data_IF_322076234645
#
_entry.id   IF_322076234645
#
_cell.length_a   1.000
_cell.length_b   1.000
_cell.length_c   1.000
_cell.angle_alpha   90.00
_cell.angle_beta   90.00
_cell.angle_gamma   90.00
#
_symmetry.space_group_name_H-M   'P 1'
#
loop_
_entity.id
_entity.type
_entity.pdbx_description
1 polymer ?
#
# COMPACT_ATOMS: atom_id res chain seq x y z
N UNK A 1 27.91 -0.94 -20.10
CA UNK A 1 26.08 -0.37 -19.99
C UNK A 1 26.33 -0.42 -18.42
N UNK A 2 26.46 0.91 -18.20
CA UNK A 2 26.46 1.47 -16.75
C UNK A 2 24.98 1.76 -15.82
N UNK A 3 24.31 0.99 -15.50
CA UNK A 3 23.34 0.99 -14.88
C UNK A 3 23.39 2.27 -13.91
N UNK A 4 22.84 3.55 -14.30
CA UNK A 4 22.49 4.31 -12.70
C UNK A 4 21.70 4.07 -11.92
N UNK A 5 22.56 3.82 -10.50
CA UNK A 5 21.71 3.29 -9.71
C UNK A 5 21.05 4.62 -9.33
N UNK A 6 19.59 4.23 -8.77
CA UNK A 6 18.72 5.45 -8.46
C UNK A 6 19.45 6.61 -7.47
N UNK A 7 19.23 8.06 -7.38
CA UNK A 7 20.07 9.18 -6.08
C UNK A 7 19.92 8.45 -5.25
N UNK A 8 18.23 7.75 -4.52
CA UNK A 8 17.53 7.70 -3.57
C UNK A 8 18.47 6.39 -2.65
N UNK A 9 19.00 5.72 -3.22
CA UNK A 9 19.84 4.33 -2.82
C UNK A 9 21.32 5.24 -2.19
N UNK A 10 21.92 6.02 -3.13
CA UNK A 10 23.06 6.35 -2.18
C UNK A 10 22.75 7.46 -1.06
N UNK A 11 21.67 8.31 -0.62
CA UNK A 11 21.52 9.11 -0.05
C UNK A 11 20.81 8.09 1.34
N UNK A 12 20.38 6.85 1.38
CA UNK A 12 20.14 6.07 2.17
C UNK A 12 21.25 4.96 2.44
N UNK A 13 22.39 4.99 1.50
CA UNK A 13 23.49 4.46 2.16
C UNK A 13 24.04 5.59 3.24
N UNK A 14 24.52 6.64 2.81
CA UNK A 14 25.03 7.55 3.44
C UNK A 14 24.58 8.09 4.92
N UNK A 15 22.94 7.95 5.16
CA UNK A 15 22.36 8.34 6.11
C UNK A 15 22.64 7.18 7.18
N UNK A 16 22.71 5.94 6.80
CA UNK A 16 22.97 4.55 7.45
C UNK A 16 24.34 4.56 7.91
N UNK A 17 25.85 4.85 7.37
CA UNK A 17 26.96 5.15 7.34
C UNK A 17 27.26 6.20 8.61
N UNK A 18 26.25 7.33 8.26
CA UNK A 18 26.19 8.51 9.64
C UNK A 18 25.89 8.22 10.84
N UNK A 19 24.93 7.36 10.53
CA UNK A 19 24.76 6.47 11.70
C UNK A 19 25.64 5.46 12.85
N UNK A 20 26.25 4.96 11.59
CA UNK A 20 27.43 3.85 12.45
C UNK A 20 28.34 4.57 12.50
N UNK A 21 29.15 5.57 11.99
CA UNK A 21 29.68 6.79 12.30
C UNK A 21 29.48 7.25 14.25
N UNK A 22 28.29 7.60 13.99
CA UNK A 22 27.99 8.21 15.08
C UNK A 22 27.53 7.56 16.51
N UNK A 23 27.32 6.28 16.25
CA UNK A 23 27.68 5.31 17.01
C UNK A 23 28.80 4.91 17.87
N UNK A 24 29.82 4.59 16.50
CA UNK A 24 31.28 4.44 17.35
C UNK A 24 32.01 5.54 18.07
N UNK A 25 31.51 6.91 17.85
CA UNK A 25 31.96 7.89 18.49
C UNK A 25 31.73 7.85 19.65
N UNK A 26 30.11 7.39 19.90
CA UNK A 26 29.07 7.35 21.11
C UNK A 26 28.24 8.47 21.43
N UNK A 27 27.75 8.86 19.93
CA UNK A 27 26.78 9.89 19.93
C UNK A 27 25.33 8.73 19.55
N UNK A 28 24.68 8.22 20.45
CA UNK A 28 23.72 7.21 20.31
C UNK A 28 22.62 7.89 19.90
N UNK A 29 22.27 8.99 20.60
CA UNK A 29 21.02 9.98 20.50
C UNK A 29 21.15 10.33 18.61
N UNK A 30 21.76 10.83 18.51
CA UNK A 30 22.52 11.29 16.84
C UNK A 30 22.36 9.97 15.82
N UNK A 31 23.04 8.54 16.58
CA UNK A 31 22.86 7.19 15.41
C UNK A 31 21.10 7.19 15.58
N UNK A 32 20.16 7.43 16.51
CA UNK A 32 19.16 7.23 16.31
C UNK A 32 18.10 7.63 15.64
N UNK A 33 18.47 8.89 15.54
CA UNK A 33 18.15 10.03 14.94
C UNK A 33 18.15 9.71 13.05
N UNK A 34 19.70 9.23 13.06
CA UNK A 34 19.67 8.67 11.43
C UNK A 34 19.38 7.87 10.95
N UNK A 35 19.06 6.86 12.13
CA UNK A 35 18.47 5.82 11.66
C UNK A 35 16.93 5.79 11.72
N UNK A 36 16.16 6.34 11.93
CA UNK A 36 14.50 6.90 11.84
C UNK A 36 14.89 7.82 10.93
N UNK A 37 15.74 8.66 10.58
CA UNK A 37 15.65 9.64 8.96
C UNK A 37 16.16 8.08 7.41
N UNK A 38 17.01 7.08 8.01
CA UNK A 38 16.88 6.09 6.93
C UNK A 38 15.89 5.53 6.93
N UNK A 39 15.27 4.94 7.81
CA UNK A 39 13.96 4.18 8.10
C UNK A 39 12.71 4.64 7.50
N UNK A 40 12.68 6.41 7.70
CA UNK A 40 11.57 6.97 6.41
C UNK A 40 11.77 6.86 5.43
N UNK A 41 12.95 6.91 4.90
CA UNK A 41 13.48 7.07 3.09
C UNK A 41 12.92 5.34 2.89
N UNK A 42 13.59 4.42 3.68
CA UNK A 42 13.12 3.18 3.36
C UNK A 42 11.31 2.66 3.19
N UNK A 43 10.80 3.43 3.90
CA UNK A 43 9.39 3.50 3.97
C UNK A 43 8.79 4.02 2.96
N UNK A 44 9.64 5.45 2.78
CA UNK A 44 9.07 5.94 1.13
C UNK A 44 8.93 5.25 -0.07
N UNK A 45 10.31 4.48 0.14
CA UNK A 45 10.60 3.34 -1.51
C UNK A 45 9.50 3.03 -1.15
N UNK A 46 9.03 1.64 -0.63
CA UNK A 46 8.01 0.66 -0.20
C UNK A 46 6.51 1.19 -0.56
N UNK A 47 6.43 2.50 -0.16
CA UNK A 47 5.39 3.28 -0.11
C UNK A 47 5.03 3.45 -1.62
N UNK A 48 6.52 3.89 -2.31
CA UNK A 48 6.20 3.71 -4.14
C UNK A 48 6.40 2.78 -4.66
N UNK A 49 6.44 1.74 -4.14
CA UNK A 49 6.48 0.23 -4.78
C UNK A 49 5.09 -0.32 -4.78
N UNK A 50 4.19 -0.18 -3.40
CA UNK A 50 3.19 -0.64 -2.92
C UNK A 50 1.87 0.72 -4.20
N UNK A 51 2.29 1.66 -4.53
CA UNK A 51 1.59 2.47 -5.15
C UNK A 51 1.83 2.45 -6.60
N UNK A 52 2.79 1.47 -7.20
CA UNK A 52 2.47 0.93 -8.60
C UNK A 52 1.72 -0.43 -8.73
N UNK A 53 1.26 -0.74 -7.90
CA UNK A 53 -0.06 -1.46 -8.01
C UNK A 53 -1.42 -1.15 -8.43
N UNK A 54 -1.35 0.34 -8.03
CA UNK A 54 -2.54 0.93 -8.66
C UNK A 54 -3.11 1.15 -9.99
N UNK A 55 -3.75 0.94 -10.18
CA UNK A 55 -4.23 0.84 -11.70
C UNK A 55 -4.03 2.11 -12.26
N UNK A 56 -3.95 1.74 -14.20
CA UNK A 56 -4.09 3.25 -14.60
C UNK A 56 -5.51 3.63 -14.98
N UNK A 57 -5.76 4.69 -14.77
CA UNK A 57 -7.42 5.38 -15.06
C UNK A 57 -8.12 4.01 -16.15
N UNK A 58 -9.19 3.79 -16.88
CA UNK A 58 -9.68 3.44 -17.41
C UNK A 58 -10.48 4.70 -18.32
N UNK A 59 -10.86 4.21 -19.80
CA UNK A 59 -10.62 5.06 -20.83
C UNK A 59 -12.11 6.14 -20.26
N UNK A 60 -11.83 7.69 -20.34
CA UNK A 60 -12.69 8.34 -19.63
C UNK A 60 -12.38 8.70 -18.02
N UNK A 61 -11.70 7.95 -17.52
CA UNK A 61 -11.21 8.58 -15.89
C UNK A 61 -10.18 9.10 -15.71
N UNK A 62 -10.13 9.91 -15.01
CA UNK A 62 -9.02 10.42 -14.19
C UNK A 62 -8.49 9.72 -13.00
N UNK A 63 -7.37 9.91 -12.74
CA UNK A 63 -6.54 9.50 -11.45
C UNK A 63 -6.23 10.65 -10.52
N UNK A 64 -6.27 10.56 -9.19
CA UNK A 64 -5.54 11.09 -8.33
C UNK A 64 -4.87 10.75 -7.25
N UNK A 65 -3.87 10.32 -7.08
CA UNK A 65 -3.21 10.09 -5.99
C UNK A 65 -3.31 10.93 -4.96
N UNK A 66 -3.38 10.25 -3.35
CA UNK A 66 -3.54 10.66 -2.32
C UNK A 66 -2.11 10.56 -1.41
N UNK A 67 -0.96 11.39 -1.28
CA UNK A 67 0.18 10.46 -0.71
C UNK A 67 -0.31 10.79 0.91
N UNK A 68 -1.08 11.44 1.54
CA UNK A 68 -0.86 12.01 2.91
C UNK A 68 -2.03 10.79 3.96
N UNK A 69 -2.08 9.87 2.89
CA UNK A 69 -2.85 8.21 3.28
C UNK A 69 -1.14 7.51 4.04
N UNK A 70 -0.25 7.24 3.29
CA UNK A 70 1.37 7.31 3.99
C UNK A 70 1.83 7.72 5.29
N UNK A 71 1.42 9.01 5.29
CA UNK A 71 2.44 9.83 6.14
C UNK A 71 1.21 9.56 7.58
N UNK A 72 -0.12 9.54 7.44
CA UNK A 72 -0.90 9.09 8.42
C UNK A 72 -0.66 7.43 8.82
N UNK A 73 -0.34 7.08 8.24
CA UNK A 73 0.21 5.64 9.08
C UNK A 73 1.37 5.34 9.84
N UNK A 74 1.93 6.44 9.86
CA UNK A 74 2.55 6.16 10.61
C UNK A 74 2.56 6.86 12.12
N UNK A 75 1.82 7.63 12.42
CA UNK A 75 1.22 8.10 13.51
C UNK A 75 -0.12 7.11 13.80
N UNK A 76 -0.67 6.01 13.05
CA UNK A 76 -1.49 4.94 13.40
C UNK A 76 -0.75 3.26 13.77
N UNK A 77 0.44 3.40 14.01
CA UNK A 77 1.15 2.19 14.34
C UNK A 77 2.04 1.54 13.13
N UNK A 78 2.53 2.35 11.92
CA UNK A 78 3.54 2.15 11.21
C UNK A 78 2.75 1.23 9.85
N UNK A 79 3.58 0.66 8.90
CA UNK A 79 3.27 0.50 7.62
C UNK A 79 3.18 1.17 6.40
N UNK A 80 2.96 0.73 5.14
CA UNK A 80 2.76 1.26 3.85
C UNK A 80 1.40 1.66 3.47
N UNK A 81 1.04 2.24 2.84
CA UNK A 81 -0.28 2.75 2.39
C UNK A 81 -0.03 3.32 0.87
N UNK A 82 -1.19 2.94 0.05
CA UNK A 82 -0.96 3.86 -0.94
C UNK A 82 -2.59 3.91 -1.55
N UNK A 83 -3.18 5.48 -1.74
CA UNK A 83 -4.43 5.56 -2.31
C UNK A 83 -4.58 6.35 -3.77
N UNK A 84 -5.39 5.62 -4.26
CA UNK A 84 -5.74 6.99 -5.17
C UNK A 84 -7.48 6.81 -5.62
N UNK A 85 -7.93 8.36 -6.09
CA UNK A 85 -9.27 8.24 -6.53
C UNK A 85 -9.42 7.98 -8.19
N UNK A 86 -10.50 7.94 -8.55
CA UNK A 86 -10.88 7.71 -9.68
C UNK A 86 -12.26 7.87 -10.24
N UNK A 87 -12.41 9.08 -11.51
CA UNK A 87 -13.33 9.79 -11.26
C UNK A 87 -13.74 10.19 -12.99
N UNK A 88 -14.60 9.74 -13.46
CA UNK A 88 -15.04 10.11 -15.05
C UNK A 88 -16.23 10.93 -15.15
N UNK A 89 -16.27 12.10 -14.12
CA UNK A 89 -17.28 13.26 -13.43
C UNK A 89 -18.73 12.32 -13.60
N UNK A 90 -18.93 11.57 -13.45
CA UNK A 90 -20.42 10.92 -12.98
C UNK A 90 -20.15 9.78 -11.92
N UNK A 91 -19.35 9.47 -11.34
CA UNK A 91 -18.97 8.28 -10.64
C UNK A 91 -17.47 8.48 -10.30
N UNK A 92 -16.97 7.97 -9.06
CA UNK A 92 -15.99 8.32 -8.26
C UNK A 92 -15.64 7.06 -7.50
N UNK A 93 -14.90 6.51 -7.65
CA UNK A 93 -14.12 5.63 -6.99
C UNK A 93 -12.57 5.69 -6.04
N UNK A 94 -12.42 5.49 -5.21
CA UNK A 94 -11.04 5.12 -4.12
C UNK A 94 -10.84 3.57 -3.99
N UNK A 95 -9.36 3.23 -4.66
CA UNK A 95 -8.53 3.04 -3.73
C UNK A 95 -7.53 3.02 -3.30
N UNK A 96 -7.67 1.87 -1.90
CA UNK A 96 -6.63 2.32 -1.06
C UNK A 96 -5.84 0.77 -0.66
N UNK A 97 -4.47 0.76 -0.84
CA UNK A 97 -3.46 -0.48 -0.80
C UNK A 97 -2.81 -0.25 1.12
N UNK A 98 -2.69 -1.15 1.76
CA UNK A 98 -1.90 -1.15 2.76
C UNK A 98 -1.83 -2.61 3.12
N UNK A 99 -0.36 -2.41 3.50
CA UNK A 99 0.91 -3.24 4.14
C UNK A 99 1.58 -2.93 5.13
N UNK A 100 2.08 -4.48 5.95
CA UNK A 100 2.90 -4.34 7.44
C UNK A 100 2.62 -3.36 8.46
N UNK A 101 0.93 -3.20 8.19
CA UNK A 101 0.13 -2.75 9.40
C UNK A 101 -0.66 -3.50 10.23
N UNK A 102 -1.29 -3.23 11.39
CA UNK A 102 -1.47 -3.71 12.48
C UNK A 102 -3.14 -4.37 12.17
N UNK A 103 -3.84 -3.04 11.50
CA UNK A 103 -5.02 -3.31 11.16
C UNK A 103 -5.54 -4.47 9.69
N UNK A 104 -4.34 -4.32 9.13
CA UNK A 104 -4.21 -5.65 8.07
C UNK A 104 -4.20 -6.81 8.74
N UNK A 105 -3.78 -7.27 9.81
CA UNK A 105 -3.83 -8.30 10.66
C UNK A 105 -5.17 -8.33 11.44
N UNK A 106 -5.73 -7.56 12.10
CA UNK A 106 -7.03 -7.78 12.26
C UNK A 106 -8.02 -8.42 11.56
N UNK A 107 -8.12 -7.20 10.10
CA UNK A 107 -8.75 -7.22 9.56
C UNK A 107 -8.94 -8.60 8.82
N UNK A 108 -7.87 -9.60 8.66
CA UNK A 108 -7.46 -10.70 8.01
C UNK A 108 -8.74 -11.80 8.36
N UNK A 109 -8.73 -12.35 10.04
CA UNK A 109 -9.90 -12.56 10.63
C UNK A 109 -11.08 -12.68 9.84
N UNK A 110 -11.80 -11.34 9.67
CA UNK A 110 -13.09 -10.95 8.99
C UNK A 110 -13.08 -11.60 7.68
N UNK A 111 -11.88 -10.93 6.95
CA UNK A 111 -12.13 -11.05 5.42
C UNK A 111 -11.81 -12.56 5.02
N UNK A 112 -11.13 -13.31 5.94
CA UNK A 112 -10.93 -14.98 5.49
C UNK A 112 -12.45 -15.42 6.01
N UNK A 113 -13.21 -15.31 6.91
CA UNK A 113 -14.53 -15.57 7.05
C UNK A 113 -15.27 -14.96 6.48
N UNK A 114 -15.58 -13.76 5.90
CA UNK A 114 -16.31 -13.16 5.23
C UNK A 114 -17.72 -14.00 4.88
N UNK A 115 -17.48 -15.14 4.58
CA UNK A 115 -18.50 -15.97 3.26
C UNK A 115 -19.53 -16.14 5.11
N UNK A 116 -18.45 -17.32 5.73
CA UNK A 116 -19.78 -17.23 7.42
C UNK A 116 -20.42 -16.24 8.25
N UNK A 117 -19.01 -15.21 7.86
CA UNK A 117 -20.43 -13.90 8.23
C UNK A 117 -21.41 -13.18 7.88
N UNK A 118 -21.35 -13.95 6.70
CA UNK A 118 -22.64 -13.40 6.11
C UNK A 118 -23.22 -12.40 4.49
N UNK A 119 -21.57 -12.02 4.17
CA UNK A 119 -20.92 -11.43 3.43
C UNK A 119 -20.83 -12.15 2.35
N UNK A 120 -21.42 -11.22 0.99
CA UNK A 120 -21.25 -11.17 -0.29
C UNK A 120 -19.66 -11.84 -0.67
N UNK A 121 -19.31 -12.81 -1.02
CA UNK A 121 -17.46 -13.19 -1.51
C UNK A 121 -17.57 -13.38 -3.16
N UNK A 122 -17.13 -12.27 -3.75
CA UNK A 122 -16.68 -12.38 -5.24
C UNK A 122 -15.05 -12.93 -5.19
N UNK A 123 -14.97 -13.30 -6.72
CA UNK A 123 -13.70 -13.60 -6.86
C UNK A 123 -13.16 -12.91 -8.19
N UNK A 124 -11.98 -12.75 -7.89
CA UNK A 124 -11.28 -11.85 -9.12
C UNK A 124 -10.05 -12.32 -9.27
N UNK A 125 -9.64 -12.02 -10.86
CA UNK A 125 -8.65 -13.01 -10.86
C UNK A 125 -7.74 -14.07 -9.69
N UNK A 126 -8.81 -15.11 -9.19
CA UNK A 126 -8.21 -16.07 -8.32
C UNK A 126 -8.50 -15.13 -6.89
N UNK A 127 -8.15 -14.28 -6.85
CA UNK A 127 -8.17 -13.19 -5.42
C UNK A 127 -9.71 -13.45 -4.48
N UNK A 128 -10.08 -13.28 -3.48
CA UNK A 128 -11.24 -13.56 -2.77
C UNK A 128 -11.30 -11.68 -2.35
N UNK A 129 -12.63 -11.37 -2.50
CA UNK A 129 -12.97 -10.33 -1.94
C UNK A 129 -14.67 -10.42 -1.42
N UNK A 130 -14.39 -9.64 0.07
CA UNK A 130 -15.58 -9.40 0.56
C UNK A 130 -16.42 -8.17 0.55
N UNK A 131 -17.47 -8.38 -0.19
CA UNK A 131 -18.36 -7.12 0.12
C UNK A 131 -19.14 -6.89 0.73
N UNK A 132 -19.24 -5.50 1.55
CA UNK A 132 -20.11 -5.37 2.60
C UNK A 132 -20.95 -3.82 2.39
N UNK A 133 -21.96 -3.57 1.86
CA UNK A 133 -22.72 -2.40 1.39
C UNK A 133 -22.15 -2.04 0.47
N UNK A 134 -21.72 -0.91 0.24
CA UNK A 134 -20.22 -0.48 -0.58
C UNK A 134 -19.31 0.15 -1.08
N UNK A 135 -18.73 -1.42 -0.64
CA UNK A 135 -17.38 -1.34 -0.09
C UNK A 135 -16.88 -2.87 -0.43
N UNK A 136 -15.92 -3.40 -0.99
CA UNK A 136 -15.21 -3.98 -1.44
C UNK A 136 -13.72 -4.28 -0.74
N UNK A 137 -13.13 -5.49 0.12
CA UNK A 137 -12.14 -5.76 1.02
C UNK A 137 -11.78 -6.65 0.00
N UNK A 138 -10.27 -7.00 -0.02
CA UNK A 138 -9.10 -8.51 -0.31
C UNK A 138 -8.22 -8.23 0.22
N UNK A 139 -7.78 -9.63 0.58
CA UNK A 139 -6.10 -9.42 1.33
C UNK A 139 -5.42 -10.11 0.59
N UNK A 140 -4.57 -10.09 -0.13
CA UNK A 140 -3.78 -10.53 -0.99
C UNK A 140 -2.68 -11.10 0.06
N UNK A 141 -2.15 -12.53 -0.60
CA UNK A 141 -1.07 -12.78 0.39
C UNK A 141 -0.95 -12.94 1.84
N UNK A 142 -2.35 -12.55 2.34
CA UNK A 142 -2.47 -12.28 3.83
C UNK A 142 -1.69 -11.18 4.49
N UNK A 143 -1.26 -10.36 3.65
CA UNK A 143 -0.25 -8.85 3.95
C UNK A 143 -0.89 -8.09 2.72
N UNK A 144 -1.27 -7.52 1.88
CA UNK A 144 -1.69 -6.20 1.66
C UNK A 144 -3.12 -6.55 1.64
N UNK A 145 -3.70 -5.90 2.39
CA UNK A 145 -5.06 -5.24 1.98
C UNK A 145 -5.38 -4.16 0.83
N UNK A 146 -6.75 -4.63 0.11
CA UNK A 146 -6.66 -4.05 -0.93
C UNK A 146 -8.64 -3.36 -0.55
N UNK A 147 -8.68 -2.00 -0.67
CA UNK A 147 -9.90 -1.67 -0.53
C UNK A 147 -10.14 -0.64 -1.49
N UNK A 148 -11.65 -1.28 -1.90
CA UNK A 148 -12.21 -0.33 -2.85
C UNK A 148 -13.44 -0.14 -2.52
N UNK A 149 -13.73 1.62 -2.71
CA UNK A 149 -15.43 2.14 -2.27
C UNK A 149 -15.91 3.33 -2.99
N UNK A 150 -17.02 3.77 -3.00
CA UNK A 150 -17.27 5.00 -3.47
C UNK A 150 -17.76 5.04 -4.76
N UNK A 151 -18.52 4.10 -5.66
CA UNK A 151 -19.16 4.00 -7.09
C UNK A 151 -19.76 2.42 -6.64
N UNK A 152 -20.37 1.79 -8.05
CA UNK A 152 -21.32 0.61 -7.33
C UNK A 152 -20.43 -0.28 -7.68
N UNK A 153 -21.38 -1.69 -7.29
CA UNK A 153 -20.16 -2.64 -7.10
C UNK A 153 -19.95 -3.57 -8.47
N UNK A 154 -20.40 -3.04 -9.29
CA UNK A 154 -19.65 -3.92 -11.22
C UNK A 154 -18.84 -2.69 -11.48
N UNK A 155 -18.58 -1.63 -11.50
CA UNK A 155 -17.62 -0.62 -11.63
C UNK A 155 -16.59 -0.82 -10.66
N UNK A 156 -16.35 -1.35 -9.56
CA UNK A 156 -15.55 -1.59 -8.04
C UNK A 156 -14.95 -3.02 -8.80
N UNK A 157 -15.61 -3.29 -8.81
CA UNK A 157 -14.90 -5.60 -9.08
C UNK A 157 -14.41 -5.26 -10.98
N UNK A 158 -14.38 -4.53 -11.98
CA UNK A 158 -14.03 -4.06 -12.95
C UNK A 158 -12.49 -3.36 -13.17
N UNK A 159 -12.80 -2.35 -12.10
CA UNK A 159 -11.38 -2.04 -11.35
C UNK A 159 -10.36 -2.84 -11.06
N UNK A 160 -10.97 -3.86 -10.08
CA UNK A 160 -10.05 -4.90 -9.27
C UNK A 160 -9.56 -5.83 -10.66
N UNK A 161 -10.44 -5.71 -11.74
CA UNK A 161 -9.79 -6.63 -12.67
C UNK A 161 -8.37 -6.47 -13.13
N UNK A 162 -8.51 -4.97 -13.16
CA UNK A 162 -7.01 -4.55 -13.87
C UNK A 162 -5.73 -4.72 -13.09
N UNK A 163 -5.86 -5.36 -12.23
CA UNK A 163 -5.13 -5.27 -10.93
C UNK A 163 -3.89 -6.14 -11.24
N UNK A 164 -2.84 -6.38 -10.75
CA UNK A 164 -1.55 -7.59 -10.72
C UNK A 164 -1.86 -7.87 -9.28
N UNK A 165 -2.78 -9.02 -8.54
CA UNK A 165 -2.53 -9.43 -7.68
C UNK A 165 -1.21 -10.57 -7.24
N UNK A 166 -0.84 -10.81 -8.54
CA UNK A 166 0.27 -12.04 -8.52
C UNK A 166 1.15 -11.75 -8.12
N UNK A 167 1.69 -10.39 -9.18
CA UNK A 167 2.74 -9.51 -8.44
C UNK A 167 2.70 -8.93 -7.22
N UNK A 168 1.55 -8.39 -6.58
CA UNK A 168 1.42 -7.97 -5.44
C UNK A 168 1.46 -8.71 -4.27
N UNK A 169 1.61 -10.17 -4.63
CA UNK A 169 1.51 -10.66 -3.74
C UNK A 169 2.98 -11.10 -3.35
N UNK A 170 3.81 -10.98 -4.31
CA UNK A 170 5.00 -10.08 -4.15
C UNK A 170 6.20 -9.57 -2.99
N UNK A 171 4.80 -8.40 -3.18
CA UNK A 171 5.63 -7.32 -2.45
C UNK A 171 6.59 -7.06 -0.99
N UNK A 172 7.56 -6.54 -1.21
CA UNK A 172 8.05 -6.82 0.40
C UNK A 172 8.81 -7.89 0.54
N UNK A 173 8.93 -9.07 -0.70
CA UNK A 173 9.85 -9.85 -0.65
C UNK A 173 11.35 -9.50 -1.05
#
# INVERSE_FOLDING_TARGET
LLTAMPLAADEITDTLQSAIEAYEDGDVQYALDELEIAKQKLMGLKTGALSAFLPVPPEGWTREDNPDVAQGLGMMGGGVAAEASYSNGSQTYTINLMADNAMVASLAGMINNAAVMGMKVERVNRQKFAIQDSEIMGLVANRVLVRISGADVDTMLAALEEMDFKAMASFGQ
#
